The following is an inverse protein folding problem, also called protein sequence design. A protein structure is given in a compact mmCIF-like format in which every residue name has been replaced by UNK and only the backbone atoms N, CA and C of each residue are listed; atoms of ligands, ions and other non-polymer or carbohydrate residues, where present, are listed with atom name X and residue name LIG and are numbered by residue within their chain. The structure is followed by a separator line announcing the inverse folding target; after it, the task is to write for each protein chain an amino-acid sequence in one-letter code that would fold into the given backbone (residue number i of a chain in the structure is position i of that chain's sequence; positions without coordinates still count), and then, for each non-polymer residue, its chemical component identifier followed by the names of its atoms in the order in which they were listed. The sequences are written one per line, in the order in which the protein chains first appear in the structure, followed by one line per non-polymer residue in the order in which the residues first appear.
data_IF_545507220550
#
_entry.id   IF_545507220550
#
_cell.length_a   1.000
_cell.length_b   1.000
_cell.length_c   1.000
_cell.angle_alpha   90.00
_cell.angle_beta   90.00
_cell.angle_gamma   90.00
#
_symmetry.space_group_name_H-M   'P 1'
#
loop_
_entity.id
_entity.type
_entity.pdbx_description
1 polymer ?
#
# COMPACT_ATOMS: atom_id res chain seq x y z
N UNK A 1 -24.96 6.50 -2.74
CA UNK A 1 -23.74 5.46 -3.24
C UNK A 1 -22.70 5.51 -2.07
N UNK A 2 -22.59 4.38 -1.77
CA UNK A 2 -22.20 4.11 -0.19
C UNK A 2 -20.98 4.17 -0.37
N UNK A 3 -20.74 4.92 1.49
CA UNK A 3 -19.67 5.48 2.12
C UNK A 3 -18.12 4.44 1.53
N UNK A 4 -17.24 5.61 1.58
CA UNK A 4 -15.60 4.92 1.75
C UNK A 4 -15.18 4.93 3.45
N UNK A 5 -15.45 4.03 3.57
CA UNK A 5 -14.89 3.59 5.04
C UNK A 5 -13.40 2.97 5.04
N UNK A 6 -12.75 2.99 3.84
CA UNK A 6 -11.37 2.61 4.07
C UNK A 6 -10.61 1.94 2.98
N UNK A 7 -9.60 0.84 2.49
CA UNK A 7 -9.10 1.04 1.94
C UNK A 7 -8.50 -0.51 2.04
N UNK A 8 -7.89 -1.12 0.77
CA UNK A 8 -6.73 -2.25 0.73
C UNK A 8 -6.21 -2.24 -0.24
N UNK A 9 -4.79 -3.35 -0.12
CA UNK A 9 -3.96 -2.92 -1.22
C UNK A 9 -3.69 -4.75 -0.86
N UNK A 10 -2.94 -5.23 -2.02
CA UNK A 10 -2.02 -6.44 -2.01
C UNK A 10 -0.58 -5.88 -1.64
N UNK A 11 -0.71 -6.90 -0.41
CA UNK A 11 1.35 -7.07 0.26
C UNK A 11 1.07 -8.15 0.01
N UNK A 12 2.40 -8.36 -0.76
CA UNK A 12 2.89 -9.84 -0.48
C UNK A 12 3.25 -9.87 0.63
N UNK A 13 2.69 -11.85 1.02
CA UNK A 13 3.25 -12.35 2.53
C UNK A 13 4.33 -11.86 3.25
N UNK A 14 5.45 -12.10 2.22
CA UNK A 14 6.71 -12.10 2.74
C UNK A 14 7.11 -10.63 3.14
N UNK A 15 6.46 -9.44 2.94
CA UNK A 15 6.19 -8.02 3.57
C UNK A 15 5.21 -7.89 4.68
N UNK A 16 3.95 -8.52 5.01
CA UNK A 16 3.37 -8.23 5.22
C UNK A 16 3.40 -8.85 7.05
N UNK A 17 4.42 -9.49 7.02
CA UNK A 17 4.62 -9.79 8.62
C UNK A 17 5.71 -8.45 9.39
N UNK A 18 5.91 -7.52 8.23
CA UNK A 18 6.62 -6.30 8.90
C UNK A 18 5.95 -5.32 9.70
N UNK A 19 4.87 -5.23 8.75
CA UNK A 19 3.74 -4.35 9.76
C UNK A 19 3.34 -4.90 11.11
N UNK A 20 3.26 -5.83 11.80
CA UNK A 20 3.30 -6.70 12.51
C UNK A 20 4.28 -6.87 13.72
N UNK A 21 5.48 -6.28 12.84
CA UNK A 21 6.57 -6.24 13.77
C UNK A 21 6.92 -4.53 13.95
N UNK A 22 6.51 -3.55 13.87
CA UNK A 22 6.41 -2.66 14.41
C UNK A 22 6.71 -1.22 12.87
N UNK A 23 7.01 -2.25 11.80
CA UNK A 23 6.72 -0.66 10.48
C UNK A 23 5.07 -0.85 10.61
N UNK A 24 4.85 0.99 10.23
CA UNK A 24 3.99 1.08 10.04
C UNK A 24 3.67 2.31 8.94
N UNK A 25 4.82 2.00 7.97
CA UNK A 25 4.30 2.79 6.56
C UNK A 25 4.48 2.11 5.61
N UNK A 26 3.10 2.52 4.78
CA UNK A 26 3.07 1.65 3.84
C UNK A 26 3.39 2.53 2.14
N UNK A 27 4.27 1.88 1.24
CA UNK A 27 4.79 2.80 -0.15
C UNK A 27 3.92 2.30 -1.25
N UNK A 28 3.65 2.84 -2.03
CA UNK A 28 3.37 1.98 -3.39
C UNK A 28 3.16 3.65 -4.53
N UNK A 29 3.23 3.26 -5.76
CA UNK A 29 2.60 4.25 -7.02
C UNK A 29 1.30 4.58 -5.97
N UNK A 30 0.93 5.91 -6.12
CA UNK A 30 -0.43 6.61 -6.02
C UNK A 30 -1.60 5.80 -6.90
N UNK A 31 -2.32 5.00 -6.28
CA UNK A 31 -3.60 4.29 -7.42
C UNK A 31 -4.34 5.22 -6.55
N UNK A 32 -5.39 4.63 -5.67
CA UNK A 32 -6.40 4.53 -5.16
C UNK A 32 -6.34 5.05 -3.50
N UNK A 33 -5.93 6.75 -3.66
CA UNK A 33 -5.93 7.34 -3.14
C UNK A 33 -6.33 8.48 -2.77
N UNK A 34 -7.35 9.23 -3.81
CA UNK A 34 -7.88 10.32 -3.69
C UNK A 34 -8.81 10.91 -2.31
N UNK A 35 -9.52 9.58 -1.88
CA UNK A 35 -10.51 9.99 -0.80
C UNK A 35 -10.09 9.29 0.24
N UNK A 36 -8.46 8.62 0.37
CA UNK A 36 -8.09 8.45 2.13
C UNK A 36 -7.87 9.79 2.77
N UNK A 37 -8.74 9.49 3.82
CA UNK A 37 -8.52 10.97 4.77
C UNK A 37 -8.08 10.03 6.26
N UNK A 38 -7.31 10.82 6.97
CA UNK A 38 -7.13 10.43 8.40
C UNK A 38 -8.57 9.60 9.41
N UNK A 39 -7.71 8.15 9.78
CA UNK A 39 -9.07 7.98 10.51
C UNK A 39 -9.96 6.55 10.11
N UNK A 40 -9.87 6.91 8.01
CA UNK A 40 -10.51 5.84 7.82
C UNK A 40 -9.34 4.49 7.69
N UNK A 41 -9.94 3.20 7.31
CA UNK A 41 -9.49 2.16 7.97
C UNK A 41 -8.52 1.51 6.70
N UNK A 42 -7.29 1.29 6.94
CA UNK A 42 -6.63 0.07 6.16
C UNK A 42 -6.93 -1.01 6.67
N UNK A 43 -7.46 -2.15 5.45
CA UNK A 43 -6.67 -3.14 5.70
C UNK A 43 -6.20 -4.24 4.70
N UNK A 44 -5.26 -4.98 5.34
CA UNK A 44 -4.42 -6.07 5.23
C UNK A 44 -4.97 -7.12 4.52
N UNK A 45 -4.62 -6.73 2.89
CA UNK A 45 -4.90 -8.24 1.93
C UNK A 45 -3.52 -8.50 1.86
N UNK A 46 -3.53 -9.80 2.68
CA UNK A 46 -2.06 -10.41 1.84
C UNK A 46 -2.29 -11.44 0.74
N UNK A 47 -1.36 -10.93 -0.48
CA UNK A 47 -1.21 -11.84 -1.69
C UNK A 47 -0.56 -12.90 -1.95
N UNK A 48 -0.53 -13.51 -3.20
CA UNK A 48 0.50 -14.31 -3.86
C UNK A 48 0.31 -16.57 -2.44
N UNK A 49 0.37 -16.09 -1.38
CA UNK A 49 0.03 -16.85 -0.45
C UNK A 49 -0.99 -16.70 0.55
N UNK A 50 -1.41 -17.94 1.27
CA UNK A 50 -2.90 -17.82 2.36
C UNK A 50 -3.33 -16.40 2.13
N UNK A 51 -4.25 -16.38 0.96
CA UNK A 51 -4.86 -14.84 0.46
C UNK A 51 -5.77 -14.38 1.50
N UNK A 52 -5.88 -13.32 1.63
CA UNK A 52 -7.15 -13.15 2.89
C UNK A 52 -6.40 -11.63 3.50
N UNK A 53 -7.54 -11.01 4.18
CA UNK A 53 -7.33 -10.05 4.72
C UNK A 53 -6.95 -10.58 6.30
N UNK A 54 -5.81 -10.17 6.49
CA UNK A 54 -4.54 -10.33 7.79
C UNK A 54 -4.78 -9.62 8.98
N UNK A 55 -5.38 -8.38 8.85
CA UNK A 55 -5.77 -7.65 9.88
C UNK A 55 -6.07 -5.69 9.41
N UNK A 56 -6.06 -4.94 10.21
CA UNK A 56 -6.33 -3.71 9.54
C UNK A 56 -5.30 -2.68 10.84
N UNK A 57 -5.50 -1.20 10.13
CA UNK A 57 -5.00 -0.37 10.87
C UNK A 57 -5.53 0.99 10.85
N UNK A 58 -5.62 2.13 11.17
CA UNK A 58 -6.23 3.59 10.69
C UNK A 58 -5.10 4.43 10.06
N UNK A 59 -5.85 4.75 8.86
CA UNK A 59 -4.83 5.99 7.98
C UNK A 59 -4.82 6.99 9.37
N UNK A 60 -3.28 7.56 9.61
CA UNK A 60 -3.00 8.31 10.18
C UNK A 60 -2.84 9.57 9.54
N UNK A 61 -1.77 9.52 8.23
CA UNK A 61 -2.03 10.72 6.69
C UNK A 61 -1.12 9.89 5.72
N UNK A 62 -1.66 10.09 4.54
CA UNK A 62 -0.77 10.50 3.32
C UNK A 62 0.07 11.48 2.87
N UNK A 63 1.09 11.00 2.50
CA UNK A 63 1.87 11.89 2.08
C UNK A 63 2.29 11.44 0.29
N UNK A 64 2.36 12.03 -0.26
CA UNK A 64 2.79 12.11 -1.82
C UNK A 64 3.96 12.89 -2.52
N UNK A 65 4.60 12.55 -3.07
CA UNK A 65 5.76 12.44 -3.88
C UNK A 65 5.82 12.29 -5.13
N UNK A 66 6.51 12.73 -5.92
CA UNK A 66 7.52 12.37 -7.19
C UNK A 66 8.74 11.62 -7.32
N UNK A 67 8.81 11.48 -5.91
CA UNK A 67 10.23 10.81 -5.62
C UNK A 67 10.47 9.78 -4.24
N UNK A 68 9.90 8.96 -4.80
CA UNK A 68 9.60 7.87 -3.64
C UNK A 68 10.80 7.61 -2.61
N UNK A 69 12.26 7.70 -2.84
CA UNK A 69 13.40 7.87 -2.08
C UNK A 69 12.84 8.86 -0.72
N UNK A 70 12.34 10.02 -1.16
CA UNK A 70 12.36 11.37 0.26
C UNK A 70 11.59 10.70 1.35
N UNK A 71 11.08 9.22 0.95
CA UNK A 71 9.96 9.19 2.12
C UNK A 71 11.00 8.55 3.30
N UNK A 72 12.09 8.13 2.78
CA UNK A 72 13.37 7.57 3.90
C UNK A 72 13.68 8.97 4.50
N UNK A 73 13.41 9.86 4.29
CA UNK A 73 13.97 11.10 4.60
C UNK A 73 13.02 11.43 6.03
N UNK A 74 11.80 11.12 5.90
CA UNK A 74 10.81 11.30 6.50
C UNK A 74 10.27 10.19 7.43
N UNK A 75 10.68 9.04 7.18
CA UNK A 75 9.47 7.85 7.91
C UNK A 75 11.02 6.95 8.44
N UNK A 76 12.42 7.35 7.85
CA UNK A 76 13.43 6.08 7.74
C UNK A 76 13.25 4.63 7.35
N UNK A 77 13.40 4.32 9.01
CA UNK A 77 12.92 2.34 9.17
C UNK A 77 11.85 2.10 9.18
N UNK A 78 11.02 3.35 9.34
CA UNK A 78 9.50 2.58 9.64
C UNK A 78 8.67 2.49 8.36
N UNK A 79 9.48 2.51 7.43
CA UNK A 79 8.80 2.15 5.73
C UNK A 79 8.83 0.15 5.92
N UNK A 80 8.18 -0.04 4.73
CA UNK A 80 7.77 -1.61 5.27
C UNK A 80 8.88 -2.33 4.12
N UNK A 81 9.27 -1.24 3.18
CA UNK A 81 10.45 -1.58 2.13
C UNK A 81 11.31 -1.22 2.25
N UNK A 82 13.20 -1.97 2.57
CA UNK A 82 13.81 -1.11 2.48
C UNK A 82 13.81 -0.06 1.51
N UNK A 83 15.68 0.59 1.36
CA UNK A 83 15.89 1.16 0.24
C UNK A 83 16.06 0.35 -0.75
N UNK A 84 16.68 -0.70 -0.79
CA UNK A 84 16.87 -1.73 -2.01
C UNK A 84 15.74 -2.04 -2.20
N UNK A 85 14.79 -2.53 -1.29
CA UNK A 85 13.72 -3.07 -2.06
C UNK A 85 12.91 -1.79 -2.89
N UNK A 86 12.69 -0.90 -2.14
CA UNK A 86 11.70 0.09 -2.66
C UNK A 86 12.38 0.53 -4.22
N UNK A 87 13.84 0.99 -4.01
CA UNK A 87 14.75 0.87 -5.47
C UNK A 87 14.37 -0.27 -6.80
N UNK A 88 14.56 -1.28 -6.21
CA UNK A 88 14.21 -2.68 -7.27
C UNK A 88 13.04 -2.66 -7.81
N UNK A 89 11.65 -1.77 -6.59
CA UNK A 89 10.38 -1.67 -7.13
C UNK A 89 10.17 -0.64 -8.01
N UNK A 90 10.95 0.32 -8.39
CA UNK A 90 11.18 1.22 -9.01
C UNK A 90 11.23 0.86 -10.44
N UNK A 91 12.80 0.71 -10.15
CA UNK A 91 12.77 -0.50 -11.67
C UNK A 91 12.13 -0.76 -12.11
N UNK A 92 11.52 -2.16 -11.28
CA UNK A 92 10.63 -3.41 -11.75
C UNK A 92 9.53 -2.29 -12.91
N UNK A 93 9.21 -1.20 -11.59
CA UNK A 93 7.92 -0.40 -12.80
C UNK A 93 8.10 0.37 -13.81
N UNK A 94 9.23 0.96 -13.81
CA UNK A 94 9.82 1.42 -15.14
C UNK A 94 10.12 0.56 -16.43
N UNK A 95 10.73 -1.02 -16.05
CA UNK A 95 10.84 -1.93 -17.25
C UNK A 95 9.22 -2.14 -17.77
N UNK A 96 8.64 -2.28 -17.05
CA UNK A 96 6.37 -2.21 -17.26
C UNK A 96 6.16 -1.05 -18.38
N UNK A 97 6.88 0.10 -18.25
CA UNK A 97 5.99 0.94 -18.84
C UNK A 97 6.57 1.37 -20.62
N UNK A 98 7.64 0.36 -20.74
CA UNK A 98 7.80 0.26 -22.09
C UNK A 98 7.03 -0.56 -22.47
N UNK A 99 6.22 -1.24 -22.11
CA UNK A 99 5.16 -2.44 -22.84
C UNK A 99 3.68 -1.77 -23.20
N UNK A 100 3.71 -0.80 -22.24
CA UNK A 100 2.19 0.18 -22.39
C UNK A 100 2.49 1.58 -22.48
N UNK A 101 3.39 1.84 -22.78
CA UNK A 101 3.79 3.36 -22.83
C UNK A 101 3.49 4.05 -24.12
N UNK A 102 1.79 4.28 -24.52
CA UNK A 102 2.46 5.28 -26.35
C UNK A 102 2.83 6.54 -25.89
N UNK A 103 4.28 6.72 -25.58
CA UNK A 103 5.02 8.13 -25.99
C UNK A 103 4.39 9.19 -24.78
N UNK A 104 4.24 9.09 -23.70
CA UNK A 104 3.76 10.29 -22.47
C UNK A 104 4.68 9.53 -21.07
N UNK A 105 6.04 10.51 -20.87
CA UNK A 105 6.49 10.19 -19.73
C UNK A 105 5.68 11.02 -18.56
N UNK A 106 4.84 10.66 -18.33
CA UNK A 106 3.99 11.00 -17.00
C UNK A 106 5.16 10.47 -15.89
N UNK A 107 5.39 11.56 -14.71
CA UNK A 107 6.42 10.90 -13.70
C UNK A 107 5.41 10.20 -12.25
N UNK A 108 5.83 9.39 -12.44
CA UNK A 108 4.57 8.56 -11.66
C UNK A 108 4.33 9.31 -10.22
N UNK A 109 3.30 9.47 -9.69
CA UNK A 109 3.29 10.12 -8.47
C UNK A 109 3.24 8.85 -7.19
N UNK A 110 4.09 8.80 -6.19
CA UNK A 110 4.18 7.85 -5.12
C UNK A 110 3.57 8.76 -4.43
N UNK A 111 2.73 7.45 -3.40
CA UNK A 111 2.27 7.72 -2.28
C UNK A 111 3.07 7.00 -0.77
N UNK A 112 3.13 7.55 0.52
CA UNK A 112 3.63 7.01 1.47
C UNK A 112 2.09 7.19 2.75
N UNK A 113 1.84 5.87 3.11
CA UNK A 113 0.02 6.07 4.23
C UNK A 113 1.67 5.69 5.38
N UNK A 114 0.83 6.41 6.56
CA UNK A 114 1.31 6.31 7.36
C UNK A 114 0.00 6.23 8.62
N UNK A 115 0.05 4.23 9.10
CA UNK A 115 -0.74 3.72 9.72
C UNK A 115 -0.41 3.74 11.43
N UNK A 116 -1.50 3.86 12.05
CA UNK A 116 -1.72 3.99 13.75
C UNK A 116 -2.97 2.64 14.18
N UNK A 117 -2.78 2.47 15.10
CA UNK A 117 -3.68 1.12 15.37
C UNK A 117 -3.39 -0.10 14.55
N UNK A 118 -2.30 -0.54 14.47
CA UNK A 118 -2.37 -1.73 13.89
C UNK A 118 -2.86 -3.11 14.73
N UNK A 119 -3.82 -3.53 14.45
CA UNK A 119 -4.11 -5.08 14.72
C UNK A 119 -3.95 -6.11 13.59
N UNK A 120 -3.54 -7.45 14.24
CA UNK A 120 -3.52 -8.71 12.57
C UNK A 120 -4.76 -9.15 13.49
N UNK A 121 -5.62 -9.55 12.36
CA UNK A 121 -6.81 -10.98 12.94
C UNK A 121 -6.06 -12.24 13.77
N UNK A 122 -7.14 -12.91 14.14
CA UNK A 122 -6.68 -14.32 14.56
C UNK A 122 -6.21 -15.22 13.83
N UNK A 123 -7.46 -14.91 11.93
CA UNK A 123 -7.49 -16.50 11.08
C UNK A 123 -7.55 -14.74 9.69
N UNK A 124 -6.88 -15.64 8.35
CA UNK A 124 -7.26 -14.68 7.46
C UNK A 124 -8.91 -14.87 7.20
N UNK A 125 -9.28 -13.88 6.55
CA UNK A 125 -10.93 -13.46 6.37
C UNK A 125 -10.39 -13.41 4.61
N UNK A 126 -10.62 -14.90 4.39
CA UNK A 126 -11.27 -14.27 2.66
C UNK A 126 -12.21 -13.68 2.17
N UNK A 127 -11.34 -13.07 0.68
CA UNK A 127 -12.19 -11.57 0.74
C UNK A 127 -13.48 -12.12 -0.19
N UNK A 128 -14.77 -11.29 -0.54
CA UNK A 128 -15.49 -12.09 -1.49
C UNK A 128 -15.59 -11.54 -2.94
N UNK A 129 -14.49 -10.85 -3.33
CA UNK A 129 -14.46 -10.73 -4.27
C UNK A 129 -13.06 -10.20 -4.67
N UNK A 130 -12.43 -10.38 -6.08
CA UNK A 130 -10.96 -10.34 -6.13
C UNK A 130 -10.26 -9.00 -6.08
N UNK A 131 -9.06 -8.68 -4.92
CA UNK A 131 -8.78 -7.42 -4.81
C UNK A 131 -7.43 -7.06 -5.77
N UNK A 132 -7.72 -5.98 -6.65
CA UNK A 132 -6.55 -6.02 -8.19
C UNK A 132 -5.47 -5.50 -7.02
N UNK A 133 -4.52 -5.79 -7.65
CA UNK A 133 -3.19 -4.81 -7.65
C UNK A 133 -3.26 -3.29 -7.29
N UNK A 134 -3.51 -2.53 -7.90
CA UNK A 134 -4.05 -0.92 -7.49
C UNK A 134 -4.95 -0.57 -6.54
N UNK A 135 -5.04 -2.10 -5.25
CA UNK A 135 -6.10 -2.09 -4.48
C UNK A 135 -7.23 -1.51 -4.46
N UNK A 136 -8.39 -1.00 -3.35
CA UNK A 136 -9.74 -0.99 -3.85
C UNK A 136 -9.82 -0.36 -2.37
N UNK A 137 -11.04 0.22 -3.07
CA UNK A 137 -12.00 1.33 -1.66
C UNK A 137 -12.65 0.41 -0.86
N UNK A 138 -12.98 0.35 0.45
CA UNK A 138 -13.84 -0.61 1.15
C UNK A 138 -15.08 0.43 1.20
N UNK A 139 -16.10 -0.05 1.45
CA UNK A 139 -17.15 0.92 1.08
C UNK A 139 -18.21 -0.46 2.58
N UNK A 140 -18.98 0.51 3.44
CA UNK A 140 -20.11 0.21 3.67
C UNK A 140 -21.33 -0.58 2.81
#
# INVERSE_FOLDING_TARGET
MSEIIGVTYPIPKQFMNRFFKGKNVFVKPATVWKYLKPGMKFVFYQSREDTGFVGEAKIKRVILSENPMQFFDTFGDRIFLTKEELKEYIKSQERWKGIRSRGKEKKKLWMAIELEDIRKYDKPIKPKRFIAVSGQYLRE
#
